data_IF_876530973652
#
_entry.id   IF_876530973652
#
_cell.length_a   1.000
_cell.length_b   1.000
_cell.length_c   1.000
_cell.angle_alpha   90.00
_cell.angle_beta   90.00
_cell.angle_gamma   90.00
#
_symmetry.space_group_name_H-M   'P 1'
#
loop_
_entity.id
_entity.type
_entity.pdbx_description
1 polymer ?
#
# COMPACT_ATOMS: atom_id res chain seq x y z
N UNK A 1 1.45 -21.97 -12.35
CA UNK A 1 2.11 -20.80 -12.82
C UNK A 1 3.43 -21.79 -12.78
N UNK A 2 4.03 -21.70 -13.93
CA UNK A 2 5.71 -22.19 -14.41
C UNK A 2 6.35 -21.35 -14.07
N UNK A 3 7.11 -21.13 -13.09
CA UNK A 3 8.44 -20.26 -13.28
C UNK A 3 9.68 -20.84 -12.73
N UNK A 4 10.71 -20.88 -13.68
CA UNK A 4 12.09 -21.35 -12.88
C UNK A 4 12.73 -20.67 -12.22
N UNK A 5 12.16 -19.22 -11.86
CA UNK A 5 13.11 -18.40 -10.50
C UNK A 5 12.11 -17.11 -10.51
N UNK A 6 12.59 -16.47 -9.14
CA UNK A 6 11.97 -15.40 -8.57
C UNK A 6 11.31 -14.72 -9.43
N UNK A 7 12.37 -14.04 -10.36
CA UNK A 7 12.27 -12.83 -11.47
C UNK A 7 10.99 -13.67 -12.43
N UNK A 8 11.03 -14.41 -12.77
CA UNK A 8 9.85 -15.06 -13.71
C UNK A 8 8.44 -15.30 -13.36
N UNK A 9 8.57 -15.22 -12.30
CA UNK A 9 8.05 -15.68 -10.86
C UNK A 9 6.67 -14.44 -10.72
N UNK A 10 7.58 -13.17 -10.81
CA UNK A 10 7.20 -12.04 -10.03
C UNK A 10 6.74 -11.61 -11.30
N UNK A 11 6.76 -12.32 -12.91
CA UNK A 11 6.37 -11.65 -13.90
C UNK A 11 4.97 -11.81 -14.20
N UNK A 12 4.89 -13.16 -14.32
CA UNK A 12 4.01 -14.14 -14.61
C UNK A 12 2.76 -14.11 -13.60
N UNK A 13 3.20 -13.66 -12.27
CA UNK A 13 2.22 -13.13 -11.29
C UNK A 13 1.49 -11.72 -11.80
N UNK A 14 2.52 -10.42 -12.30
CA UNK A 14 2.08 -9.49 -12.30
C UNK A 14 1.26 -9.84 -13.49
N UNK A 15 1.36 -10.40 -14.90
CA UNK A 15 0.45 -10.87 -15.87
C UNK A 15 -0.74 -11.42 -15.83
N UNK A 16 -0.76 -12.29 -14.30
CA UNK A 16 -1.96 -12.74 -14.38
C UNK A 16 -2.66 -11.97 -13.14
N UNK A 17 -2.48 -11.21 -12.71
CA UNK A 17 -3.30 -10.07 -11.71
C UNK A 17 -3.85 -9.18 -12.87
N UNK A 18 -2.67 -8.77 -13.70
CA UNK A 18 -3.21 -7.67 -14.75
C UNK A 18 -4.66 -8.26 -15.50
N UNK A 19 -4.86 -9.65 -15.82
CA UNK A 19 -5.50 -9.83 -16.75
C UNK A 19 -6.69 -11.03 -16.40
N UNK A 20 -6.28 -11.38 -15.46
CA UNK A 20 -7.14 -12.59 -14.89
C UNK A 20 -7.96 -12.38 -13.44
N UNK A 21 -7.66 -11.06 -12.65
CA UNK A 21 -8.16 -10.50 -11.34
C UNK A 21 -8.93 -9.31 -11.42
N UNK A 22 -10.11 -8.72 -10.94
CA UNK A 22 -11.18 -8.01 -11.34
C UNK A 22 -10.36 -7.36 -10.31
N UNK A 23 -10.57 -5.90 -10.74
CA UNK A 23 -10.53 -4.53 -10.01
C UNK A 23 -8.81 -3.95 -9.94
N UNK A 24 -8.71 -3.24 -9.84
CA UNK A 24 -7.57 -1.77 -10.64
C UNK A 24 -6.94 -0.87 -9.31
N UNK A 25 -7.71 -0.98 -8.04
CA UNK A 25 -8.12 0.08 -6.91
C UNK A 25 -6.35 -0.33 -6.26
N UNK A 26 -6.02 -1.30 -5.47
CA UNK A 26 -4.94 -1.24 -4.81
C UNK A 26 -4.27 -3.18 -4.73
N UNK A 27 -3.31 -2.85 -5.00
CA UNK A 27 -1.97 -4.59 -4.83
C UNK A 27 -1.49 -4.24 -3.53
N UNK A 28 -1.02 -5.24 -3.09
CA UNK A 28 0.57 -5.58 -2.10
C UNK A 28 1.11 -6.10 -2.68
N UNK A 29 2.72 -6.02 -2.82
CA UNK A 29 4.03 -6.56 -2.97
C UNK A 29 4.62 -7.32 -2.09
N UNK A 30 5.13 -8.44 -1.61
CA UNK A 30 6.00 -8.64 -0.62
C UNK A 30 7.15 -9.10 -1.60
N UNK A 31 8.22 -8.29 -1.03
CA UNK A 31 9.83 -7.89 -1.56
C UNK A 31 10.71 -8.46 -0.81
N UNK A 32 11.22 -9.40 -0.63
CA UNK A 32 12.13 -9.64 -0.30
C UNK A 32 13.30 -8.50 -0.06
N UNK A 33 13.91 -7.77 0.87
CA UNK A 33 15.82 -6.78 0.66
C UNK A 33 16.32 -7.56 -0.06
N UNK A 34 16.63 -8.68 -0.08
CA UNK A 34 18.02 -9.69 -0.80
C UNK A 34 17.24 -9.38 -2.12
N UNK A 35 16.07 -9.65 -2.66
CA UNK A 35 15.37 -10.20 -4.11
C UNK A 35 15.21 -8.80 -4.54
N UNK A 36 14.84 -7.49 -4.01
CA UNK A 36 14.84 -6.09 -3.92
C UNK A 36 16.45 -5.70 -4.88
N UNK A 37 17.16 -6.16 -4.11
CA UNK A 37 18.92 -5.42 -4.43
C UNK A 37 19.25 -6.78 -5.16
N UNK A 38 18.94 -7.66 -5.51
CA UNK A 38 19.92 -8.41 -6.86
C UNK A 38 19.16 -8.60 -7.60
N UNK A 39 17.92 -8.15 -7.74
CA UNK A 39 16.75 -8.20 -8.89
C UNK A 39 16.28 -6.80 -8.95
N UNK A 40 16.57 -5.76 -8.94
CA UNK A 40 15.99 -3.99 -9.09
C UNK A 40 15.40 -4.20 -10.43
N UNK A 41 16.11 -4.64 -11.45
CA UNK A 41 14.91 -4.41 -12.69
C UNK A 41 13.68 -5.43 -12.92
N UNK A 42 14.01 -6.83 -12.31
CA UNK A 42 12.35 -6.99 -12.15
C UNK A 42 11.49 -6.69 -11.62
N UNK A 43 11.81 -5.87 -10.31
CA UNK A 43 11.07 -5.17 -9.15
C UNK A 43 10.64 -4.17 -9.91
N UNK A 44 11.39 -3.52 -10.54
CA UNK A 44 10.89 -2.30 -10.93
C UNK A 44 10.15 -2.06 -12.17
N UNK A 45 9.73 -3.52 -13.18
CA UNK A 45 9.24 -3.89 -14.02
C UNK A 45 8.08 -4.80 -13.59
N UNK A 46 7.69 -5.03 -12.13
CA UNK A 46 6.60 -5.08 -11.97
C UNK A 46 5.65 -4.18 -11.28
N UNK A 47 6.67 -3.07 -10.70
CA UNK A 47 5.72 -1.68 -10.50
C UNK A 47 5.28 -1.08 -11.46
N UNK A 48 5.94 -1.06 -12.96
CA UNK A 48 5.91 -0.46 -13.86
C UNK A 48 4.23 -1.38 -14.77
N UNK A 49 4.33 -2.59 -14.64
CA UNK A 49 3.34 -3.09 -14.97
C UNK A 49 2.62 -3.36 -14.21
N UNK A 50 2.31 -3.25 -13.08
CA UNK A 50 1.15 -3.38 -12.05
C UNK A 50 -0.05 -2.35 -12.50
N UNK A 51 -1.32 -2.87 -13.24
CA UNK A 51 -2.44 -2.20 -13.18
C UNK A 51 -3.32 -1.83 -12.45
N UNK A 52 -2.67 -0.75 -11.48
CA UNK A 52 -3.09 -0.72 -9.89
C UNK A 52 -2.78 1.06 -9.35
N UNK A 53 -4.01 1.28 -9.28
CA UNK A 53 -3.50 2.83 -8.68
C UNK A 53 -2.88 3.17 -7.77
N UNK A 54 -2.93 2.16 -6.57
CA UNK A 54 -1.85 2.04 -5.72
C UNK A 54 -0.84 0.92 -5.45
N UNK A 55 0.23 0.59 -5.28
CA UNK A 55 0.85 -0.19 -4.93
C UNK A 55 1.85 -0.70 -4.00
N UNK A 56 1.60 -1.31 -2.67
CA UNK A 56 2.59 -1.20 -1.32
C UNK A 56 3.22 -1.96 -1.58
N UNK A 57 4.55 -2.22 -1.69
CA UNK A 57 5.84 -3.14 -1.00
C UNK A 57 5.99 -2.85 0.37
N UNK A 58 5.75 -4.62 0.45
CA UNK A 58 5.79 -4.76 2.19
C UNK A 58 4.91 -3.88 3.01
N UNK A 59 4.06 -3.52 2.47
CA UNK A 59 3.28 -2.78 3.45
C UNK A 59 1.87 -3.19 3.04
N UNK A 60 0.66 -2.91 4.04
CA UNK A 60 -0.73 -3.35 3.66
C UNK A 60 -1.38 -2.19 2.82
N UNK A 61 -1.92 -2.26 1.75
CA UNK A 61 -2.67 -1.43 0.71
C UNK A 61 -3.30 -0.65 1.21
N UNK A 62 -4.16 -1.01 2.57
CA UNK A 62 -4.79 0.26 3.07
C UNK A 62 -4.62 1.69 3.38
N UNK A 63 -2.85 1.31 4.05
CA UNK A 63 -1.91 2.33 4.03
C UNK A 63 -2.05 3.58 3.23
N UNK A 64 -2.25 3.36 1.93
CA UNK A 64 -2.34 4.10 1.00
C UNK A 64 -3.21 5.31 0.83
N UNK A 65 -4.62 4.77 1.33
CA UNK A 65 -5.62 5.85 1.85
C UNK A 65 -5.22 6.67 2.93
N UNK A 66 -4.75 6.09 3.87
CA UNK A 66 -4.69 6.62 5.08
C UNK A 66 -3.45 7.37 4.70
N UNK A 67 -2.56 8.33 4.09
CA UNK A 67 -1.87 8.58 4.00
C UNK A 67 -2.09 9.79 2.93
N UNK A 68 -2.89 10.50 3.15
CA UNK A 68 -3.51 11.90 2.42
C UNK A 68 -3.03 12.57 1.61
N UNK A 69 -1.65 12.72 1.13
CA UNK A 69 -0.64 13.08 0.69
C UNK A 69 -1.23 12.48 -0.77
N UNK A 70 -0.66 11.28 -1.01
CA UNK A 70 -0.22 10.83 -2.74
C UNK A 70 -1.89 10.64 -3.12
N UNK A 71 -1.87 10.73 -4.12
CA UNK A 71 -3.64 10.51 -4.82
C UNK A 71 -3.56 8.77 -5.12
N UNK A 72 -5.06 8.80 -4.45
CA UNK A 72 -5.28 7.60 -3.97
C UNK A 72 -6.63 7.48 -5.06
N UNK A 73 -6.70 6.10 -5.85
CA UNK A 73 -8.00 5.84 -6.86
C UNK A 73 -7.77 4.50 -7.27
N UNK A 74 -8.39 4.32 -8.58
CA UNK A 74 -8.27 3.07 -9.36
C UNK A 74 -7.04 3.44 -10.56
N UNK A 75 -6.49 2.59 -10.80
CA UNK A 75 -5.46 2.72 -12.05
C UNK A 75 -6.40 3.35 -13.24
N UNK A 76 -5.95 3.93 -14.31
CA UNK A 76 -6.45 5.18 -14.96
C UNK A 76 -7.20 4.35 -16.15
N UNK A 77 -8.06 4.56 -16.92
CA UNK A 77 -8.81 3.84 -18.05
C UNK A 77 -10.09 3.23 -17.44
N UNK A 78 -10.81 3.94 -16.43
CA UNK A 78 -11.84 3.76 -16.09
C UNK A 78 -12.93 4.32 -16.59
N UNK A 79 -14.31 4.32 -17.08
CA UNK A 79 -15.35 4.77 -17.62
C UNK A 79 -16.87 4.65 -17.65
N UNK A 80 -17.68 5.14 -17.26
CA UNK A 80 -18.56 5.53 -17.15
C UNK A 80 -19.33 4.22 -17.60
N UNK A 81 -19.10 3.62 -18.93
CA UNK A 81 -19.53 1.71 -19.11
C UNK A 81 -18.36 0.87 -19.00
N UNK A 82 -17.65 1.43 -18.05
CA UNK A 82 -16.94 0.38 -17.29
C UNK A 82 -15.85 0.53 -16.05
N UNK A 83 -16.92 0.91 -15.08
CA UNK A 83 -16.44 1.76 -13.93
C UNK A 83 -15.01 1.10 -13.24
N UNK A 84 -14.41 0.03 -13.42
CA UNK A 84 -13.48 -0.70 -12.40
C UNK A 84 -13.49 -0.64 -11.28
N UNK A 85 -12.45 -0.23 -10.38
CA UNK A 85 -12.60 0.27 -9.04
C UNK A 85 -12.62 1.87 -8.62
N UNK A 86 -13.09 2.58 -10.01
CA UNK A 86 -13.76 3.88 -9.81
C UNK A 86 -13.02 5.15 -10.52
N UNK A 87 -13.40 5.98 -11.13
CA UNK A 87 -13.40 6.74 -12.16
C UNK A 87 -12.34 8.00 -11.50
N UNK A 88 -11.18 8.39 -11.71
CA UNK A 88 -10.70 9.34 -11.14
C UNK A 88 -10.14 8.99 -9.44
N UNK A 89 -9.26 9.84 -8.68
CA UNK A 89 -8.60 10.11 -7.92
C UNK A 89 -9.28 10.72 -6.65
N UNK A 90 -8.73 10.99 -5.38
CA UNK A 90 -8.82 11.49 -4.39
C UNK A 90 -7.48 11.93 -3.44
N UNK A 91 -7.60 13.09 -2.69
CA UNK A 91 -6.19 13.52 -2.03
C UNK A 91 -5.32 13.95 -2.91
N UNK A 92 -4.80 15.30 -2.71
CA UNK A 92 -3.69 15.79 -3.22
C UNK A 92 -4.17 16.24 -5.06
N UNK A 93 -5.22 16.23 -5.44
CA UNK A 93 -6.04 16.37 -6.86
C UNK A 93 -5.36 17.89 -7.72
N UNK A 94 -5.14 18.70 -6.46
CA UNK A 94 -4.88 20.08 -6.97
C UNK A 94 -3.21 20.45 -7.28
N UNK A 95 -2.52 19.98 -6.79
CA UNK A 95 -1.23 19.94 -6.62
C UNK A 95 -0.70 19.07 -7.83
N UNK A 96 -1.06 17.53 -7.87
CA UNK A 96 -0.56 16.54 -8.84
C UNK A 96 -1.55 16.13 -9.83
N UNK A 97 -1.58 16.10 -10.88
CA UNK A 97 -2.61 16.00 -12.46
C UNK A 97 -1.61 14.54 -12.52
N UNK A 98 -2.76 14.01 -13.47
CA UNK A 98 -2.13 12.62 -14.32
C UNK A 98 -1.55 11.88 -13.36
N UNK A 99 -2.02 11.52 -12.23
CA UNK A 99 -0.44 10.48 -11.56
C UNK A 99 -0.94 8.88 -11.95
N UNK A 100 -0.52 8.17 -12.84
CA UNK A 100 -0.71 6.98 -12.99
C UNK A 100 -1.11 6.23 -11.85
N UNK A 101 -0.11 5.84 -10.99
CA UNK A 101 -0.24 4.97 -9.75
C UNK A 101 0.27 5.90 -8.39
N UNK A 102 0.16 5.29 -7.10
CA UNK A 102 1.56 5.80 -6.28
C UNK A 102 2.22 4.54 -5.74
N UNK A 103 2.94 4.46 -5.13
CA UNK A 103 4.21 3.40 -4.90
C UNK A 103 4.17 3.99 -3.47
N UNK A 104 3.89 2.75 -2.54
CA UNK A 104 4.13 3.38 -0.91
C UNK A 104 5.31 2.07 -0.97
N UNK A 105 6.65 2.23 -0.71
CA UNK A 105 7.52 1.20 -0.27
C UNK A 105 7.59 1.12 1.33
N UNK A 106 7.94 -0.15 2.22
CA UNK A 106 8.24 -0.50 3.59
C UNK A 106 9.02 -1.58 4.09
N UNK A 107 9.28 -1.07 4.93
CA UNK A 107 10.27 -2.77 5.42
C UNK A 107 9.52 -4.00 5.31
N UNK A 108 10.05 -5.14 5.13
CA UNK A 108 9.00 -6.35 5.15
C UNK A 108 9.05 -6.79 6.40
N UNK A 109 9.52 -6.23 7.24
CA UNK A 109 9.50 -6.72 8.86
C UNK A 109 9.28 -5.20 9.67
N UNK A 110 8.10 -4.84 10.11
CA UNK A 110 7.94 -4.04 10.52
C UNK A 110 7.81 -3.96 12.56
N UNK A 111 9.05 -2.84 12.54
CA UNK A 111 9.06 -2.84 13.86
C UNK A 111 9.07 -1.33 14.97
N UNK A 112 7.95 -1.16 16.21
CA UNK A 112 7.24 -1.72 16.41
C UNK A 112 6.29 -2.23 15.64
N UNK A 113 5.82 -3.47 16.30
CA UNK A 113 4.63 -4.33 15.63
C UNK A 113 3.06 -3.37 14.84
N UNK A 114 2.40 -2.84 13.90
CA UNK A 114 2.22 -2.13 13.98
C UNK A 114 0.34 -2.90 14.33
N UNK A 115 -0.53 -1.61 14.75
CA UNK A 115 -1.58 -2.05 15.61
C UNK A 115 -2.47 -2.57 14.51
N UNK A 116 -3.00 -2.47 13.74
CA UNK A 116 -3.59 -3.11 12.59
C UNK A 116 -3.51 -4.85 12.39
N UNK A 117 -2.08 -5.31 13.22
CA UNK A 117 -2.06 -7.02 13.18
C UNK A 117 -2.88 -7.62 13.84
N UNK A 118 -3.05 -9.27 13.41
CA UNK A 118 -4.00 -9.39 14.87
C UNK A 118 -3.60 -10.11 15.95
N UNK A 119 -2.01 -9.81 15.67
CA UNK A 119 -1.18 -10.35 16.69
C UNK A 119 -0.47 -9.21 17.48
N UNK A 120 -1.24 -7.95 17.80
CA UNK A 120 -0.65 -7.06 18.38
C UNK A 120 -1.51 -6.69 19.88
N UNK A 121 -1.18 -7.23 20.80
CA UNK A 121 -1.51 -7.99 22.16
C UNK A 121 -1.97 -6.46 22.46
N UNK A 122 -1.82 -4.63 21.99
CA UNK A 122 -2.30 -3.76 23.13
C UNK A 122 -2.71 -2.92 22.05
N UNK A 123 -3.46 -3.32 21.17
CA UNK A 123 -4.44 -2.49 19.91
C UNK A 123 -5.47 -1.73 20.89
N UNK A 124 -6.40 -2.32 21.72
CA UNK A 124 -7.17 -1.74 22.52
C UNK A 124 -6.49 -0.70 23.21
N UNK A 125 -5.49 -0.61 23.94
CA UNK A 125 -5.00 0.66 25.10
C UNK A 125 -4.28 1.28 24.11
N UNK A 126 -3.71 1.18 22.67
CA UNK A 126 -3.02 2.09 21.84
C UNK A 126 -4.34 2.85 21.20
N UNK A 127 -5.44 2.62 20.74
CA UNK A 127 -6.70 2.76 20.53
C UNK A 127 -7.22 4.12 21.12
N UNK A 128 -7.64 3.78 22.44
CA UNK A 128 -7.93 4.92 23.89
C UNK A 128 -7.28 5.86 23.94
N UNK A 129 -5.69 5.60 24.13
CA UNK A 129 -4.91 6.50 24.15
C UNK A 129 -4.73 7.31 22.93
N UNK A 130 -4.85 7.16 21.71
CA UNK A 130 -5.73 7.47 20.11
C UNK A 130 -6.70 8.45 20.45
N UNK A 131 -7.40 7.69 20.98
CA UNK A 131 -8.97 8.55 21.34
C UNK A 131 -8.64 9.69 22.25
N UNK A 132 -7.89 9.47 23.43
CA UNK A 132 -7.62 10.24 24.44
C UNK A 132 -6.97 11.80 23.87
N UNK A 133 -5.99 11.42 23.16
CA UNK A 133 -5.60 12.00 22.28
C UNK A 133 -6.10 13.28 21.09
N UNK A 134 -7.13 12.90 20.20
CA UNK A 134 -8.53 13.57 19.75
C UNK A 134 -9.20 14.24 20.29
N UNK A 135 -9.39 13.90 21.29
CA UNK A 135 -10.20 14.64 22.41
C UNK A 135 -10.06 15.52 22.89
N UNK A 136 -8.47 15.54 23.77
CA UNK A 136 -7.80 16.99 24.07
C UNK A 136 -6.78 16.47 23.38
N UNK A 137 -6.00 17.15 22.85
CA UNK A 137 -4.78 17.03 22.03
C UNK A 137 -3.80 17.70 22.61
N UNK A 138 -2.86 17.31 23.27
CA UNK A 138 -1.51 17.37 23.66
C UNK A 138 -0.51 16.94 23.32
N UNK A 139 0.53 17.33 23.35
CA UNK A 139 2.42 16.78 22.92
C UNK A 139 2.93 15.93 24.74
N UNK A 140 1.90 15.93 25.92
CA UNK A 140 2.31 15.47 26.52
C UNK A 140 1.81 13.68 26.82
N UNK A 141 0.78 13.85 25.67
CA UNK A 141 0.00 12.41 25.71
C UNK A 141 0.74 11.81 24.58
N UNK A 142 1.94 11.97 24.14
CA UNK A 142 2.56 11.49 22.48
C UNK A 142 3.80 10.24 23.19
N UNK A 143 3.89 10.29 24.30
CA UNK A 143 5.19 9.53 24.76
C UNK A 143 3.78 8.23 25.76
N UNK A 144 3.40 8.27 25.99
CA UNK A 144 2.12 7.34 26.61
C UNK A 144 1.42 6.60 25.34
N UNK A 145 1.17 7.37 23.94
CA UNK A 145 0.77 6.59 23.06
C UNK A 145 1.54 5.73 22.17
N UNK A 146 2.88 6.00 21.85
CA UNK A 146 4.35 5.39 21.54
C UNK A 146 5.01 4.29 22.19
N UNK A 147 4.39 4.77 23.82
CA UNK A 147 5.02 3.40 24.43
C UNK A 147 3.61 2.23 24.57
N UNK A 148 2.86 2.93 23.95
CA UNK A 148 2.27 1.63 24.32
C UNK A 148 2.03 0.76 22.36
N UNK A 149 2.04 1.52 21.61
CA UNK A 149 2.41 0.91 20.33
C UNK A 149 3.60 0.00 20.12
#
# INVERSE_FOLDING_TARGET
MDATSPAQFLQVATDFVNDRMTGTLCASVSIPPRFRSQQPDAVERCLTDLRYGSVCINQWSGLAYGLVSPPWGGYPGATLDNVQSGIGNVHNTYLLDRVEKTVLEGPLVNFPRPVWFPSHSRSVDVATRLVQLYHRPSMFRLPGLFSAA
#
